data_IF_051869813712
#
_entry.id   IF_051869813712
#
_cell.length_a   1.000
_cell.length_b   1.000
_cell.length_c   1.000
_cell.angle_alpha   90.00
_cell.angle_beta   90.00
_cell.angle_gamma   90.00
#
_symmetry.space_group_name_H-M   'P 1'
#
loop_
_entity.id
_entity.type
_entity.pdbx_description
1 polymer ?
#
# COMPACT_ATOMS: atom_id res chain seq x y z
N UNK A 1 -15.72 21.24 -27.09
CA UNK A 1 -16.02 22.10 -26.31
C UNK A 1 -15.31 22.27 -24.84
N UNK A 2 -13.82 22.56 -24.91
CA UNK A 2 -12.82 22.27 -24.08
C UNK A 2 -13.03 23.38 -22.64
N UNK A 3 -12.96 22.87 -21.83
CA UNK A 3 -12.91 23.24 -20.31
C UNK A 3 -11.85 24.48 -19.85
N UNK A 4 -12.05 25.05 -20.42
CA UNK A 4 -10.08 26.08 -19.88
C UNK A 4 -10.39 26.78 -18.32
N UNK A 5 -9.78 25.89 -17.93
CA UNK A 5 -9.54 25.80 -15.96
C UNK A 5 -8.52 26.85 -16.24
N UNK A 6 -9.00 27.91 -15.80
CA UNK A 6 -8.10 29.38 -15.64
C UNK A 6 -6.77 28.82 -14.56
N UNK A 7 -5.35 29.22 -15.30
CA UNK A 7 -4.06 28.85 -14.89
C UNK A 7 -3.87 29.35 -13.26
N UNK A 8 -4.55 30.35 -12.97
CA UNK A 8 -4.51 30.77 -11.43
C UNK A 8 -5.43 29.67 -10.68
N UNK A 9 -5.84 29.11 -10.71
CA UNK A 9 -6.39 27.80 -10.02
C UNK A 9 -5.67 26.97 -9.56
N UNK A 10 -4.76 26.60 -11.16
CA UNK A 10 -4.07 26.04 -11.13
C UNK A 10 -2.45 26.10 -9.70
N UNK A 11 -2.38 27.42 -10.11
CA UNK A 11 -0.91 28.11 -9.62
C UNK A 11 -1.25 28.34 -8.01
N UNK A 12 -2.71 28.21 -7.59
CA UNK A 12 -3.22 28.74 -6.27
C UNK A 12 -3.35 27.09 -5.33
N UNK A 13 -3.74 26.19 -5.82
CA UNK A 13 -3.69 24.58 -5.53
C UNK A 13 -1.92 24.58 -5.05
N UNK A 14 -1.08 24.75 -6.63
CA UNK A 14 0.73 24.72 -6.11
C UNK A 14 0.93 25.00 -5.28
N UNK A 15 0.19 26.18 -4.83
CA UNK A 15 0.73 27.14 -4.06
C UNK A 15 1.07 26.59 -2.34
N UNK A 16 -0.78 26.34 -2.67
CA UNK A 16 -1.42 25.92 -1.08
C UNK A 16 -0.62 24.38 -0.81
N UNK A 17 -0.32 23.88 -1.80
CA UNK A 17 0.10 22.29 -1.38
C UNK A 17 1.82 22.77 -1.13
N UNK A 18 2.26 23.81 -1.44
CA UNK A 18 3.62 23.96 -1.17
C UNK A 18 3.91 24.77 0.56
N UNK A 19 2.67 25.25 0.36
CA UNK A 19 2.43 26.20 1.52
C UNK A 19 1.92 24.93 2.93
N UNK A 20 2.06 24.04 2.82
CA UNK A 20 1.26 23.04 3.76
C UNK A 20 2.75 22.04 3.70
N UNK A 21 3.34 21.91 2.77
CA UNK A 21 4.78 21.19 2.66
C UNK A 21 5.56 21.82 3.97
N UNK A 22 5.77 23.15 3.70
CA UNK A 22 6.21 24.46 4.19
C UNK A 22 5.80 24.30 5.54
N UNK A 23 4.81 24.28 5.82
CA UNK A 23 3.82 24.32 7.36
C UNK A 23 4.60 23.06 7.94
N UNK A 24 4.22 22.08 7.55
CA UNK A 24 4.83 20.27 8.47
C UNK A 24 6.20 20.23 8.35
N UNK A 25 7.03 20.87 7.90
CA UNK A 25 8.66 21.02 7.58
C UNK A 25 8.97 21.59 8.80
N UNK A 26 8.22 22.68 8.45
CA UNK A 26 8.63 24.14 9.96
C UNK A 26 8.21 23.67 10.67
N UNK A 27 7.53 22.56 11.48
CA UNK A 27 6.70 22.10 12.59
C UNK A 27 8.03 20.72 13.07
N UNK A 28 8.87 20.41 11.81
CA UNK A 28 9.79 19.67 12.33
C UNK A 28 10.63 20.44 13.20
N UNK A 29 10.97 21.56 12.77
CA UNK A 29 12.51 21.99 13.03
C UNK A 29 12.45 22.52 14.73
N UNK A 30 11.56 22.65 15.20
CA UNK A 30 11.29 22.80 16.40
C UNK A 30 10.67 21.68 17.51
N UNK A 31 10.64 20.96 16.86
CA UNK A 31 10.80 19.27 17.61
C UNK A 31 11.71 18.44 17.68
N UNK A 32 12.13 18.16 18.97
CA UNK A 32 12.85 17.01 19.25
C UNK A 32 12.51 15.86 18.37
N UNK A 33 13.54 15.64 17.43
CA UNK A 33 12.54 14.71 16.46
C UNK A 33 12.23 13.50 17.59
N UNK A 34 11.41 12.91 17.73
CA UNK A 34 10.65 12.16 18.12
C UNK A 34 11.56 11.07 17.64
N UNK A 35 12.14 9.69 18.32
CA UNK A 35 12.68 8.27 17.97
C UNK A 35 12.12 7.51 17.12
N UNK A 36 11.94 7.44 15.95
CA UNK A 36 11.32 6.93 15.10
C UNK A 36 12.15 5.99 13.85
N UNK A 37 11.62 5.19 12.80
CA UNK A 37 11.92 4.70 11.95
C UNK A 37 12.26 4.79 10.57
N UNK A 38 12.58 5.10 9.26
CA UNK A 38 11.58 4.48 8.42
C UNK A 38 12.24 3.52 7.51
N UNK A 39 11.43 2.65 7.03
CA UNK A 39 11.27 1.82 6.43
C UNK A 39 11.18 1.28 4.35
N UNK A 40 12.04 0.76 3.72
CA UNK A 40 11.73 0.67 2.84
C UNK A 40 11.81 -0.65 1.93
N UNK A 41 11.19 -1.16 1.40
CA UNK A 41 11.46 -2.62 0.67
C UNK A 41 9.88 -3.17 -0.37
N UNK A 42 11.05 -4.13 -0.75
CA UNK A 42 10.05 -5.28 -1.20
C UNK A 42 8.65 -5.44 -0.63
N UNK A 43 7.65 -5.38 -1.78
CA UNK A 43 6.34 -5.63 -0.93
C UNK A 43 6.06 -7.16 -2.21
N UNK A 44 5.11 -8.04 -1.41
CA UNK A 44 4.40 -9.34 -2.18
C UNK A 44 3.18 -9.56 -1.80
N UNK A 45 2.04 -9.19 -2.56
CA UNK A 45 0.77 -9.51 -1.79
C UNK A 45 0.08 -10.45 -2.91
N UNK A 46 -0.37 -11.94 -2.27
CA UNK A 46 -1.50 -12.61 -2.62
C UNK A 46 -2.85 -12.41 -2.05
N UNK A 47 -3.73 -11.75 -3.54
CA UNK A 47 -5.17 -11.48 -3.08
C UNK A 47 -6.18 -12.64 -3.45
N UNK A 48 -6.80 -12.72 -2.07
CA UNK A 48 -7.61 -14.01 -2.60
C UNK A 48 -9.18 -13.26 -2.86
N UNK A 49 -9.03 -12.67 -4.21
CA UNK A 49 -10.27 -11.87 -4.83
C UNK A 49 -11.25 -13.07 -5.65
N UNK A 50 -12.60 -13.37 -4.98
CA UNK A 50 -13.46 -14.16 -5.79
C UNK A 50 -14.11 -12.93 -6.77
N UNK A 51 -13.58 -11.56 -7.10
CA UNK A 51 -13.92 -10.24 -7.62
C UNK A 51 -14.12 -10.50 -9.18
N UNK A 52 -13.12 -11.43 -9.50
CA UNK A 52 -13.21 -11.33 -11.06
C UNK A 52 -14.32 -12.90 -11.97
N UNK A 53 -15.43 -13.17 -10.97
CA UNK A 53 -16.15 -13.39 -11.18
C UNK A 53 -17.25 -12.70 -12.21
N UNK A 54 -17.04 -12.64 -13.66
CA UNK A 54 -18.52 -12.69 -14.71
C UNK A 54 -18.91 -14.16 -14.99
N UNK A 55 -20.29 -14.08 -15.24
CA UNK A 55 -21.13 -15.35 -15.20
C UNK A 55 -20.68 -16.01 -16.76
N UNK A 56 -19.96 -15.46 -17.69
CA UNK A 56 -19.65 -16.37 -19.12
C UNK A 56 -17.53 -16.21 -19.32
N UNK A 57 -16.89 -16.10 -18.12
CA UNK A 57 -15.90 -16.64 -18.10
C UNK A 57 -15.41 -17.93 -17.35
N UNK A 58 -15.61 -19.11 -18.28
CA UNK A 58 -14.48 -20.40 -17.94
C UNK A 58 -12.81 -19.92 -17.69
N UNK A 59 -12.58 -19.61 -16.59
CA UNK A 59 -11.45 -20.36 -16.20
C UNK A 59 -11.31 -20.04 -14.73
N UNK A 60 -10.16 -20.49 -14.21
CA UNK A 60 -9.67 -20.85 -12.85
C UNK A 60 -9.27 -19.67 -12.43
N UNK A 61 -10.07 -18.85 -11.74
CA UNK A 61 -9.78 -17.62 -10.79
C UNK A 61 -8.38 -18.29 -9.91
N UNK A 62 -6.82 -18.46 -10.81
CA UNK A 62 -5.79 -18.35 -10.15
C UNK A 62 -5.58 -17.15 -9.21
N UNK A 63 -5.17 -17.21 -7.80
CA UNK A 63 -5.11 -15.86 -6.93
C UNK A 63 -3.74 -14.71 -7.58
N UNK A 64 -4.23 -13.92 -7.74
CA UNK A 64 -3.51 -13.21 -8.29
C UNK A 64 -2.30 -12.93 -7.38
N UNK A 65 -0.92 -13.07 -7.91
CA UNK A 65 0.32 -12.54 -7.17
C UNK A 65 0.45 -11.15 -7.43
N UNK A 66 0.52 -10.10 -7.14
CA UNK A 66 1.13 -9.04 -6.97
C UNK A 66 2.32 -8.76 -6.48
N UNK A 67 3.05 -8.00 -7.26
CA UNK A 67 4.99 -7.48 -6.69
C UNK A 67 4.20 -5.82 -6.65
N UNK A 68 5.43 -5.28 -5.28
CA UNK A 68 6.06 -3.72 -5.37
C UNK A 68 6.28 -3.88 -4.62
N UNK A 69 6.19 -2.53 -3.79
CA UNK A 69 7.53 -1.88 -3.22
C UNK A 69 6.34 -1.34 -1.93
N UNK A 70 6.94 -1.13 -0.47
CA UNK A 70 6.20 -0.65 0.24
C UNK A 70 6.94 -0.01 1.11
N UNK A 71 6.85 1.34 1.74
CA UNK A 71 7.38 2.19 2.29
C UNK A 71 6.63 3.21 3.94
N UNK A 72 7.12 3.29 4.55
CA UNK A 72 6.45 3.50 6.22
C UNK A 72 7.07 4.10 7.18
N UNK A 73 6.88 5.31 7.45
CA UNK A 73 7.62 6.11 8.42
C UNK A 73 6.66 5.85 9.91
N UNK A 74 7.45 5.71 10.83
CA UNK A 74 6.75 5.27 12.12
C UNK A 74 7.88 6.64 13.15
N UNK A 75 6.54 7.05 13.76
CA UNK A 75 7.01 8.44 15.30
C UNK A 75 6.94 7.87 16.28
N UNK A 76 7.75 7.47 17.23
CA UNK A 76 7.34 6.71 18.59
C UNK A 76 6.77 7.95 19.34
N UNK A 77 5.85 7.38 20.04
CA UNK A 77 5.14 8.21 21.12
C UNK A 77 5.85 7.97 22.09
N UNK A 78 5.71 6.59 22.79
CA UNK A 78 6.33 5.89 23.78
C UNK A 78 7.79 5.15 23.22
N UNK A 79 8.26 4.50 24.51
CA UNK A 79 9.53 3.52 23.74
C UNK A 79 8.97 2.41 23.10
N UNK A 80 8.21 1.75 23.59
CA UNK A 80 7.14 0.83 22.56
C UNK A 80 6.18 0.53 21.64
N UNK A 81 5.76 2.03 21.83
CA UNK A 81 4.64 2.43 20.92
C UNK A 81 4.60 3.26 19.97
N UNK A 82 4.72 3.48 18.61
CA UNK A 82 4.45 4.25 17.39
C UNK A 82 3.48 4.79 16.87
N UNK A 83 2.98 5.50 16.04
CA UNK A 83 2.20 5.34 15.20
C UNK A 83 2.87 5.20 13.70
N UNK A 84 2.40 4.80 12.71
CA UNK A 84 2.70 4.59 11.60
C UNK A 84 2.15 5.10 10.62
N UNK A 85 2.86 5.66 9.66
CA UNK A 85 2.19 6.00 8.14
C UNK A 85 2.62 4.70 7.35
N UNK A 86 1.41 4.24 6.33
CA UNK A 86 2.21 3.19 5.48
C UNK A 86 1.63 3.85 3.82
N UNK A 87 2.47 3.06 3.01
CA UNK A 87 2.13 3.46 1.77
C UNK A 87 2.90 2.24 0.77
N UNK A 88 1.99 1.60 0.29
CA UNK A 88 2.29 0.28 -0.84
C UNK A 88 1.80 0.65 -2.29
N UNK A 89 2.31 -0.01 -3.03
CA UNK A 89 2.42 0.12 -4.30
C UNK A 89 2.67 -1.54 -5.23
N UNK A 90 1.56 -1.90 -5.77
CA UNK A 90 1.55 -3.74 -6.38
C UNK A 90 0.83 -3.83 -7.60
N UNK A 91 1.66 -4.01 -8.35
CA UNK A 91 1.85 -4.34 -9.92
C UNK A 91 1.04 -5.43 -9.90
N UNK A 92 0.17 -6.19 -11.26
CA UNK A 92 0.25 -7.00 -11.26
C UNK A 92 -0.81 -7.24 -12.66
N UNK A 93 0.06 -8.13 -13.69
CA UNK A 93 -0.85 -8.85 -15.11
C UNK A 93 -1.30 -10.18 -15.28
N UNK A 94 -2.54 -10.66 -15.78
CA UNK A 94 -3.02 -11.71 -15.75
C UNK A 94 -3.32 -12.04 -16.97
N UNK A 95 -3.15 -13.09 -17.91
CA UNK A 95 -4.28 -13.01 -19.30
C UNK A 95 -5.00 -14.36 -18.70
N UNK A 96 -6.52 -13.81 -19.70
CA UNK A 96 -7.75 -15.02 -19.54
C UNK A 96 -7.69 -15.42 -20.71
N UNK A 97 -8.36 -16.16 -21.25
CA UNK A 97 -9.13 -16.75 -22.49
C UNK A 97 -10.32 -16.89 -22.51
N UNK A 98 -10.71 -15.79 -23.15
CA UNK A 98 -12.34 -15.93 -23.28
C UNK A 98 -12.87 -16.26 -24.50
N UNK A 99 -14.06 -17.24 -24.61
CA UNK A 99 -14.73 -17.78 -25.42
C UNK A 99 -16.04 -17.30 -25.60
N UNK A 100 -15.30 -16.84 -26.97
CA UNK A 100 -16.37 -15.31 -27.71
C UNK A 100 -17.08 -16.98 -29.11
N UNK A 101 -17.93 -16.03 -29.93
CA UNK A 101 -18.65 -16.75 -30.68
C UNK A 101 -17.75 -16.98 -31.71
N UNK A 102 -16.74 -15.94 -32.12
CA UNK A 102 -16.00 -15.98 -33.21
C UNK A 102 -14.43 -16.92 -32.27
N UNK A 103 -14.55 -17.40 -31.66
CA UNK A 103 -13.21 -18.37 -31.69
C UNK A 103 -12.72 -17.61 -30.09
N UNK A 104 -11.24 -18.25 -29.27
CA UNK A 104 -11.41 -18.37 -27.97
C UNK A 104 -10.23 -16.64 -27.98
N UNK A 105 -10.30 -15.62 -27.24
CA UNK A 105 -9.62 -14.59 -27.67
C UNK A 105 -8.74 -14.58 -25.87
N UNK A 106 -7.90 -13.97 -26.24
CA UNK A 106 -6.25 -13.49 -24.99
C UNK A 106 -6.86 -11.93 -24.91
N UNK A 107 -7.41 -12.32 -23.36
CA UNK A 107 -7.87 -10.99 -22.98
C UNK A 107 -6.81 -10.76 -21.37
N UNK A 108 -5.89 -9.80 -21.97
CA UNK A 108 -5.46 -9.29 -20.51
C UNK A 108 -5.23 -7.95 -20.20
N UNK A 109 -5.32 -8.59 -18.58
CA UNK A 109 -5.97 -7.55 -17.12
C UNK A 109 -4.72 -7.10 -16.92
N UNK A 110 -4.16 -5.59 -16.43
CA UNK A 110 -3.29 -5.46 -15.87
C UNK A 110 -3.85 -4.67 -14.54
N UNK A 111 -3.69 -4.66 -13.35
CA UNK A 111 -3.94 -4.41 -12.23
C UNK A 111 -2.92 -3.24 -11.40
N UNK A 112 -3.36 -2.02 -10.97
CA UNK A 112 -2.43 -1.37 -10.18
C UNK A 112 -2.98 -1.47 -9.28
N UNK A 113 -2.78 -1.50 -7.59
CA UNK A 113 -3.13 -1.25 -6.45
C UNK A 113 -2.32 -0.50 -5.48
N UNK A 114 -2.85 0.54 -5.12
CA UNK A 114 -1.99 1.56 -4.00
C UNK A 114 -2.39 1.46 -2.84
N UNK A 115 -2.17 1.51 -1.91
CA UNK A 115 -2.33 1.63 -0.20
C UNK A 115 -2.13 2.78 0.15
N UNK A 116 -3.00 3.26 1.30
CA UNK A 116 -1.93 4.89 2.13
C UNK A 116 -3.11 3.98 3.72
N UNK A 117 -1.89 3.67 4.29
CA UNK A 117 -2.85 3.38 5.85
C UNK A 117 -2.26 4.16 6.92
N UNK A 118 -2.42 4.24 8.02
CA UNK A 118 -1.98 4.39 9.38
C UNK A 118 -2.74 4.14 10.82
N UNK A 119 -1.72 3.85 11.58
CA UNK A 119 -2.24 3.01 12.27
C UNK A 119 -0.98 2.69 13.91
N UNK A 120 -1.46 2.22 14.65
CA UNK A 120 -0.05 2.36 15.80
C UNK A 120 0.91 0.75 15.58
N UNK A 121 1.77 1.01 15.94
CA UNK A 121 2.54 0.12 16.15
C UNK A 121 3.20 -0.44 17.65
N UNK A 122 3.39 -1.39 18.42
CA UNK A 122 3.78 -2.11 19.27
C UNK A 122 5.59 -2.82 18.67
N UNK A 123 6.42 -2.54 19.22
CA UNK A 123 7.25 -2.92 19.15
C UNK A 123 7.98 -2.92 20.39
N UNK A 124 8.78 -4.15 20.43
CA UNK A 124 9.32 -4.64 21.77
C UNK A 124 11.24 -5.21 21.11
N UNK A 125 12.21 -4.12 21.79
CA UNK A 125 13.77 -4.23 21.62
C UNK A 125 13.98 -5.49 22.36
N UNK A 126 14.22 -6.59 21.98
CA UNK A 126 15.33 -8.00 22.81
C UNK A 126 16.18 -8.06 22.17
N UNK A 127 17.95 -6.98 22.39
CA UNK A 127 19.25 -7.53 21.98
C UNK A 127 19.10 -7.21 20.45
N UNK A 128 19.35 -7.68 19.54
CA UNK A 128 19.58 -7.42 18.20
C UNK A 128 17.82 -7.42 17.27
N UNK A 129 17.10 -8.23 17.70
CA UNK A 129 15.88 -8.36 17.42
C UNK A 129 14.71 -7.30 18.01
N UNK A 130 13.82 -6.86 17.06
CA UNK A 130 12.81 -5.94 17.63
C UNK A 130 11.19 -6.79 16.88
N UNK A 131 10.87 -7.36 17.38
CA UNK A 131 9.61 -7.95 17.23
C UNK A 131 8.46 -6.61 17.30
N UNK A 132 7.32 -6.68 16.36
CA UNK A 132 6.17 -5.77 16.33
C UNK A 132 5.01 -6.38 15.72
N UNK A 133 3.99 -6.10 16.33
CA UNK A 133 2.58 -6.00 16.17
C UNK A 133 1.75 -4.73 15.60
N UNK A 134 1.43 -4.67 13.91
CA UNK A 134 0.59 -3.41 13.91
C UNK A 134 -0.91 -3.93 13.66
N UNK A 135 -1.88 -2.50 13.81
CA UNK A 135 -3.22 -2.43 13.14
C UNK A 135 -3.11 -1.31 12.28
N UNK A 136 -3.46 -1.30 11.45
CA UNK A 136 -4.00 -0.31 10.25
C UNK A 136 -5.32 0.00 9.93
N UNK A 137 -5.42 1.43 9.73
CA UNK A 137 -6.79 1.43 9.01
C UNK A 137 -6.55 2.16 7.79
N UNK A 138 -7.11 2.92 6.63
CA UNK A 138 -6.46 3.54 5.44
C UNK A 138 -7.72 3.23 4.60
N UNK A 139 -6.94 3.53 3.27
CA UNK A 139 -7.73 3.55 2.09
C UNK A 139 -6.76 2.64 1.41
N UNK A 140 -7.43 1.98 -0.36
CA UNK A 140 -6.81 1.59 -0.92
C UNK A 140 -7.37 1.99 -2.29
N UNK A 141 -6.78 1.90 -3.24
CA UNK A 141 -7.13 2.33 -4.76
C UNK A 141 -6.79 1.00 -5.83
N UNK A 142 -7.29 0.78 -6.22
CA UNK A 142 -7.37 -0.07 -7.46
C UNK A 142 -7.61 0.31 -9.17
N UNK A 143 -6.91 0.46 -10.04
CA UNK A 143 -6.95 0.69 -10.87
C UNK A 143 -6.55 -0.44 -12.08
N UNK A 144 -7.34 -0.96 -12.66
CA UNK A 144 -7.48 -1.85 -14.07
C UNK A 144 -7.20 -1.50 -15.09
N UNK A 145 -6.45 -1.81 -16.10
CA UNK A 145 -6.12 -1.53 -17.04
C UNK A 145 -6.41 -2.52 -17.82
N UNK A 146 -5.96 -2.51 -19.61
CA UNK A 146 -6.04 -3.82 -20.40
C UNK A 146 -7.31 -3.76 -21.45
N UNK A 147 -7.39 -4.83 -22.13
CA UNK A 147 -8.52 -4.68 -23.31
C UNK A 147 -9.80 -4.14 -23.03
N UNK A 148 -10.08 -4.42 -21.74
CA UNK A 148 -11.56 -3.69 -20.89
C UNK A 148 -11.77 -2.64 -20.65
N UNK A 149 -12.98 -2.20 -20.42
CA UNK A 149 -12.87 -0.49 -19.68
C UNK A 149 -12.58 -0.12 -18.67
N UNK A 150 -11.57 0.54 -18.07
CA UNK A 150 -10.62 0.69 -16.77
C UNK A 150 -11.47 1.73 -15.94
N UNK A 151 -12.30 0.62 -15.26
CA UNK A 151 -12.44 0.82 -13.90
C UNK A 151 -11.58 0.94 -12.51
N UNK A 152 -11.76 2.40 -11.90
CA UNK A 152 -11.02 2.51 -10.66
C UNK A 152 -11.88 2.40 -9.60
N UNK A 153 -11.42 2.18 -8.91
CA UNK A 153 -12.29 1.65 -7.25
C UNK A 153 -11.24 2.17 -5.87
N UNK A 154 -11.54 3.15 -5.13
CA UNK A 154 -11.21 3.35 -3.97
C UNK A 154 -12.12 2.52 -2.88
N UNK A 155 -11.21 2.04 -1.94
CA UNK A 155 -12.24 1.31 -0.74
C UNK A 155 -11.63 1.74 0.20
N UNK A 156 -12.43 1.42 1.27
CA UNK A 156 -12.15 1.48 2.83
C UNK A 156 -11.09 0.22 3.45
N UNK A 157 -9.80 0.24 3.59
CA UNK A 157 -8.66 -0.38 3.55
C UNK A 157 -8.42 -0.90 5.36
N UNK A 158 -8.35 -1.80 6.01
CA UNK A 158 -7.96 -1.83 7.20
C UNK A 158 -6.70 -3.41 7.37
N UNK A 159 -5.77 -3.60 7.74
CA UNK A 159 -5.02 -4.50 8.39
C UNK A 159 -4.17 -4.61 9.63
N UNK A 160 -4.10 -5.82 10.01
CA UNK A 160 -3.51 -6.69 10.76
C UNK A 160 -2.23 -7.48 10.38
N UNK A 161 -0.82 -7.25 11.40
CA UNK A 161 0.11 -7.68 11.11
C UNK A 161 0.97 -7.67 11.89
N UNK A 162 2.37 -7.71 11.62
CA UNK A 162 3.57 -7.54 12.68
C UNK A 162 5.28 -8.61 11.74
N UNK A 163 5.64 -8.24 12.22
CA UNK A 163 7.26 -8.53 12.12
C UNK A 163 8.38 -8.52 12.97
N UNK A 164 9.44 -8.77 12.29
CA UNK A 164 10.85 -8.46 12.90
C UNK A 164 12.07 -7.77 12.48
N UNK A 165 12.52 -6.81 12.67
CA UNK A 165 13.69 -5.68 12.82
C UNK A 165 14.65 -6.38 13.21
N UNK A 166 15.73 -7.12 12.66
CA UNK A 166 17.10 -7.00 13.05
C UNK A 166 17.91 -6.08 12.45
N UNK A 167 18.53 -5.80 13.99
CA UNK A 167 19.71 -4.84 13.26
C UNK A 167 20.64 -5.32 13.30
N UNK A 168 21.31 -4.28 11.64
CA UNK A 168 22.41 -5.25 11.14
C UNK A 168 23.64 -4.18 11.60
N UNK A 169 23.65 -3.01 11.67
CA UNK A 169 24.62 -2.18 11.72
C UNK A 169 24.17 -0.32 12.14
N UNK A 170 24.79 0.25 13.47
CA UNK A 170 24.49 1.13 13.54
C UNK A 170 22.35 1.73 13.78
N UNK A 171 22.53 2.43 12.76
CA UNK A 171 20.73 2.84 12.50
C UNK A 171 20.50 1.69 11.91
N UNK A 172 20.66 1.08 11.07
CA UNK A 172 20.26 0.21 9.98
C UNK A 172 20.06 -1.35 10.40
N UNK A 173 18.72 -1.60 10.49
CA UNK A 173 18.12 -2.71 10.71
C UNK A 173 17.42 -3.12 8.97
N UNK A 174 17.43 -4.53 9.03
CA UNK A 174 16.55 -5.30 8.34
C UNK A 174 15.22 -5.97 8.66
N UNK A 175 14.30 -5.67 7.89
CA UNK A 175 12.84 -6.20 8.61
C UNK A 175 12.14 -6.76 7.34
N UNK A 176 11.62 -7.85 7.90
CA UNK A 176 10.30 -9.01 7.21
C UNK A 176 9.15 -9.01 8.21
N UNK A 177 7.90 -8.56 7.00
CA UNK A 177 6.83 -8.59 8.32
C UNK A 177 5.82 -9.01 7.14
N UNK A 178 4.40 -8.70 7.60
CA UNK A 178 3.32 -9.97 6.77
C UNK A 178 2.16 -9.20 7.64
N UNK A 179 1.48 -8.49 6.76
CA UNK A 179 0.11 -8.36 7.20
C UNK A 179 -1.35 -9.16 6.47
N UNK A 180 -2.12 -9.32 7.29
CA UNK A 180 -3.95 -9.44 6.76
C UNK A 180 -4.50 -8.79 6.51
N UNK A 181 -4.90 -8.04 4.95
CA UNK A 181 -5.26 -6.83 5.00
C UNK A 181 -6.51 -7.19 4.30
N UNK A 182 -7.36 -5.87 4.36
CA UNK A 182 -8.99 -6.55 4.37
C UNK A 182 -9.16 -4.99 3.97
N UNK A 183 -10.11 -5.26 2.33
CA UNK A 183 -10.87 -4.78 1.66
C UNK A 183 -11.88 -4.93 0.75
N UNK A 184 -12.74 -3.23 0.71
CA UNK A 184 -13.90 -4.09 0.18
C UNK A 184 -14.14 -3.18 -1.30
N UNK A 185 -13.74 -3.53 -2.53
CA UNK A 185 -13.95 -3.64 -4.08
C UNK A 185 -14.85 -4.01 -4.37
N UNK A 186 -15.83 -2.91 -5.22
CA UNK A 186 -17.07 -3.19 -5.76
C UNK A 186 -17.83 -4.13 -5.64
N UNK A 187 -18.10 -3.89 -3.73
CA UNK A 187 -19.05 -4.26 -3.01
C UNK A 187 -18.52 -5.96 -2.58
N UNK A 188 -17.44 -6.19 -2.90
CA UNK A 188 -17.02 -7.32 -2.52
C UNK A 188 -15.80 -7.43 -1.30
N UNK A 189 -16.30 -8.24 -0.67
CA UNK A 189 -14.94 -7.95 0.24
C UNK A 189 -13.79 -9.01 -0.34
N UNK A 190 -12.41 -8.50 -0.27
CA UNK A 190 -11.26 -9.00 -0.38
C UNK A 190 -10.15 -9.24 0.69
N UNK A 191 -9.65 -10.46 0.45
CA UNK A 191 -8.78 -10.78 1.91
C UNK A 191 -7.18 -11.15 1.41
N UNK A 192 -6.37 -10.19 1.75
CA UNK A 192 -5.09 -10.29 1.20
C UNK A 192 -4.81 -10.94 1.89
N UNK A 193 -3.18 -11.43 1.62
CA UNK A 193 -1.95 -11.36 2.66
C UNK A 193 -0.88 -10.84 1.62
N UNK A 194 -0.34 -9.97 2.86
CA UNK A 194 1.01 -8.92 2.01
C UNK A 194 2.38 -9.15 3.09
N UNK A 195 3.06 -9.74 2.07
CA UNK A 195 4.51 -10.10 2.79
C UNK A 195 5.39 -8.96 2.41
N UNK A 196 6.12 -8.38 3.40
CA UNK A 196 7.50 -7.19 2.70
C UNK A 196 8.62 -7.51 3.37
N UNK A 197 10.03 -7.09 2.56
CA UNK A 197 10.56 -7.20 2.85
C UNK A 197 12.06 -6.67 2.61
N UNK A 198 12.70 -5.79 3.84
CA UNK A 198 13.37 -4.77 3.31
C UNK A 198 14.38 -4.00 4.12
N UNK A 199 14.78 -2.50 4.32
CA UNK A 199 15.68 -1.59 5.04
C UNK A 199 15.09 -1.07 5.90
N UNK A 200 15.25 -1.07 6.97
CA UNK A 200 14.97 0.16 8.30
C UNK A 200 15.99 0.65 8.35
N UNK A 201 15.91 2.38 8.33
CA UNK A 201 16.87 3.71 9.20
C UNK A 201 16.49 4.34 10.01
N UNK A 202 16.93 3.92 11.57
CA UNK A 202 16.36 4.10 12.52
C UNK A 202 17.03 5.27 13.09
N UNK A 203 16.40 6.48 13.48
CA UNK A 203 16.66 7.53 14.73
C UNK A 203 16.61 8.21 15.69
#
# INVERSE_FOLDING_TARGET
>A
MGSWMPETESLMLKAACIGVILFLLAGLANAQIPSGNVFLGFSYERTNSSAFSTSNLVTAVSHPNLHGWEASFEGKIVPFVGIVGDVSGHYGSQSFVERTPNGPQNINVTGHEQEYLVGPRLSIPVGKITPFGEVFVGVAHIHTGGTLPNPSNTSFAYAVGGGLDYRVFGPVAARVEGDYLRTKFFSSTQNNLRLSAGIVFRF
#
